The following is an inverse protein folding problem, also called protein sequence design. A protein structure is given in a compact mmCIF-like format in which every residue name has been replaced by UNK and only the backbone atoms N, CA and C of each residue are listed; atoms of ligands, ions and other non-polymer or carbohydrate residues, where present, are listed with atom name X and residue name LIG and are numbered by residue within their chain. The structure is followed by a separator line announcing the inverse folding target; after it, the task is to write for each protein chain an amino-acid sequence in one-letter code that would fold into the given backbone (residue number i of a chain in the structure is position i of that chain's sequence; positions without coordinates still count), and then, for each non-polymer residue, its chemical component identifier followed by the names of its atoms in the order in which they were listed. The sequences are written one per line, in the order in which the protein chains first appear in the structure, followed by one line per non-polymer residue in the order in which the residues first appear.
data_IF_534163436919
#
_entry.id   IF_534163436919
#
_cell.length_a   1.000
_cell.length_b   1.000
_cell.length_c   1.000
_cell.angle_alpha   90.00
_cell.angle_beta   90.00
_cell.angle_gamma   90.00
#
_symmetry.space_group_name_H-M   'P 1'
#
loop_
_entity.id
_entity.type
_entity.pdbx_description
1 polymer ?
#
# COMPACT_ATOMS: atom_id res chain seq x y z
N UNK A 1 -13.79 9.20 2.28
CA UNK A 1 -12.59 9.49 1.23
C UNK A 1 -13.84 10.43 -0.23
N UNK A 2 -12.83 11.37 -0.04
CA UNK A 2 -13.36 12.11 -1.58
C UNK A 2 -12.91 11.44 -2.96
N UNK A 3 -14.29 11.25 -3.54
CA UNK A 3 -13.78 10.12 -4.99
C UNK A 3 -13.18 10.67 -5.94
N UNK A 4 -13.25 11.59 -6.18
CA UNK A 4 -12.08 12.60 -7.22
C UNK A 4 -10.84 12.36 -6.75
N UNK A 5 -10.44 12.15 -5.34
CA UNK A 5 -9.25 12.37 -5.36
C UNK A 5 -8.84 10.96 -5.21
N UNK A 6 -9.65 10.01 -4.68
CA UNK A 6 -9.29 8.72 -4.93
C UNK A 6 -8.98 8.05 -6.43
N UNK A 7 -9.36 9.13 -7.28
CA UNK A 7 -9.28 8.28 -9.00
C UNK A 7 -8.17 8.76 -9.64
N UNK A 8 -7.48 10.27 -8.58
CA UNK A 8 -6.68 10.68 -9.55
C UNK A 8 -5.22 9.73 -8.42
N UNK A 9 -5.36 9.11 -7.51
CA UNK A 9 -4.24 8.23 -7.25
C UNK A 9 -4.52 7.36 -7.47
N UNK A 10 -5.63 6.14 -8.22
CA UNK A 10 -5.40 5.45 -8.58
C UNK A 10 -5.01 5.56 -10.23
N UNK A 11 -5.03 6.59 -10.71
CA UNK A 11 -4.45 7.01 -12.36
C UNK A 11 -3.02 7.39 -11.84
N UNK A 12 -2.42 8.01 -11.14
CA UNK A 12 -1.12 8.19 -10.96
C UNK A 12 -0.48 6.71 -10.17
N UNK A 13 -1.17 5.70 -9.47
CA UNK A 13 -0.41 4.59 -9.06
C UNK A 13 -0.38 3.51 -10.34
N UNK A 14 -1.37 3.68 -11.16
CA UNK A 14 -1.66 2.85 -12.50
C UNK A 14 -0.34 3.30 -13.14
N UNK A 15 -0.16 4.54 -13.44
CA UNK A 15 1.12 5.51 -14.47
C UNK A 15 2.54 5.06 -13.80
N UNK A 16 2.58 4.86 -12.64
CA UNK A 16 3.87 4.47 -11.81
C UNK A 16 4.49 2.74 -12.00
N UNK A 17 2.70 1.96 -11.97
CA UNK A 17 2.99 0.51 -12.58
C UNK A 17 3.59 0.45 -13.79
N UNK A 18 2.74 0.80 -14.46
CA UNK A 18 2.95 0.61 -16.21
C UNK A 18 4.46 1.52 -16.21
N UNK A 19 5.26 2.81 -15.75
CA UNK A 19 6.56 2.44 -15.74
C UNK A 19 7.63 2.35 -15.30
N UNK A 20 7.42 1.32 -14.04
CA UNK A 20 8.15 0.06 -13.10
C UNK A 20 8.27 -0.80 -14.57
N UNK A 21 7.15 -1.43 -15.08
CA UNK A 21 6.97 -2.35 -15.58
C UNK A 21 7.43 -2.54 -17.29
N UNK A 22 7.37 -0.66 -17.59
CA UNK A 22 8.65 -0.20 -19.22
C UNK A 22 9.87 -1.01 -18.55
N UNK A 23 10.56 -0.11 -17.18
CA UNK A 23 11.67 -0.33 -16.85
C UNK A 23 12.14 -1.77 -16.43
N UNK A 24 11.56 -2.62 -16.14
CA UNK A 24 11.77 -4.22 -15.77
C UNK A 24 11.91 -5.07 -16.97
N UNK A 25 10.93 -4.45 -18.22
CA UNK A 25 11.78 -4.71 -19.66
C UNK A 25 12.70 -4.14 -20.56
N UNK A 26 12.82 -2.96 -19.98
CA UNK A 26 13.71 -1.99 -20.96
C UNK A 26 15.16 -2.32 -20.31
N UNK A 27 14.93 -2.20 -19.22
CA UNK A 27 16.95 -2.58 -18.82
C UNK A 27 16.63 -3.22 -17.44
N UNK A 28 16.39 -4.94 -17.80
CA UNK A 28 16.25 -5.60 -16.31
C UNK A 28 17.40 -5.78 -15.05
N UNK A 29 18.40 -5.10 -15.76
CA UNK A 29 19.75 -5.42 -14.79
C UNK A 29 19.23 -4.51 -13.53
N UNK A 30 19.23 -3.01 -13.94
CA UNK A 30 18.93 -1.78 -13.36
C UNK A 30 17.54 -2.20 -12.14
N UNK A 31 16.71 -2.58 -13.14
CA UNK A 31 15.76 -2.96 -12.67
C UNK A 31 15.59 -4.40 -11.25
N UNK A 32 16.49 -5.12 -11.96
CA UNK A 32 16.65 -6.32 -11.07
C UNK A 32 17.65 -6.07 -9.39
N UNK A 33 18.51 -5.39 -9.98
CA UNK A 33 19.93 -4.92 -8.82
C UNK A 33 19.50 -3.98 -8.11
N UNK A 34 18.79 -2.99 -7.94
CA UNK A 34 18.27 -1.32 -7.69
C UNK A 34 16.97 -1.05 -6.99
N UNK A 35 15.70 -1.35 -8.43
CA UNK A 35 14.36 -0.72 -8.45
C UNK A 35 13.98 -1.99 -7.18
N UNK A 36 13.96 -3.09 -7.86
CA UNK A 36 13.16 -4.24 -6.86
C UNK A 36 13.77 -4.00 -5.43
N UNK A 37 15.31 -4.38 -5.28
CA UNK A 37 15.27 -4.38 -3.72
C UNK A 37 14.69 -2.96 -2.93
N UNK A 38 14.69 -1.87 -3.38
CA UNK A 38 13.90 -0.80 -2.82
C UNK A 38 12.54 -1.00 -2.92
N UNK A 39 11.84 -1.10 -4.17
CA UNK A 39 10.53 -1.63 -4.09
C UNK A 39 9.62 -2.58 -3.32
N UNK A 40 10.32 -3.64 -3.32
CA UNK A 40 9.60 -4.78 -2.33
C UNK A 40 10.02 -4.57 -0.91
N UNK A 41 11.45 -4.09 -0.19
CA UNK A 41 11.30 -3.18 1.06
C UNK A 41 11.02 -2.46 1.46
N UNK A 42 10.20 -1.14 0.65
CA UNK A 42 9.20 -0.41 0.62
C UNK A 42 7.83 -1.26 0.93
N UNK A 43 7.25 -1.67 0.24
CA UNK A 43 6.54 -2.05 0.20
C UNK A 43 5.82 -3.29 1.06
N UNK A 44 6.73 -3.71 1.85
CA UNK A 44 6.91 -4.41 2.81
C UNK A 44 6.92 -4.09 4.15
N UNK A 45 7.49 -2.80 4.59
CA UNK A 45 7.44 -2.04 5.42
C UNK A 45 6.19 -1.45 5.62
N UNK A 46 6.05 -0.77 4.27
CA UNK A 46 4.51 -0.09 4.47
C UNK A 46 3.01 -1.01 4.74
N UNK A 47 3.19 -2.28 4.06
CA UNK A 47 1.91 -3.09 4.72
C UNK A 47 2.16 -3.31 6.10
N UNK A 48 3.65 -3.57 6.67
CA UNK A 48 3.80 -3.64 8.25
C UNK A 48 3.67 -2.87 9.10
N UNK A 49 3.75 -1.73 8.86
CA UNK A 49 3.63 -0.73 9.61
C UNK A 49 2.56 -0.13 9.64
N UNK A 50 1.54 0.06 8.60
CA UNK A 50 -0.07 0.58 8.17
C UNK A 50 -0.65 -0.63 8.86
N UNK A 51 -0.81 -1.72 8.85
CA UNK A 51 -1.30 -2.94 9.75
C UNK A 51 -1.10 -2.93 10.75
N UNK A 52 0.19 -2.67 11.52
CA UNK A 52 0.13 -2.34 13.41
C UNK A 52 -0.23 -1.12 13.45
N UNK A 53 -0.63 0.13 12.93
CA UNK A 53 -1.20 1.06 13.00
C UNK A 53 -2.58 1.11 13.12
N UNK A 54 -3.44 0.32 11.77
CA UNK A 54 -4.32 -0.19 11.96
C UNK A 54 -5.25 -0.55 13.05
N UNK A 55 -4.31 -2.17 13.81
CA UNK A 55 -4.95 -2.50 14.58
C UNK A 55 -4.66 -2.14 16.02
N UNK A 56 -3.56 -1.02 16.19
CA UNK A 56 -3.36 -0.17 17.19
C UNK A 56 -5.14 0.91 17.33
N UNK A 57 -4.90 1.40 16.58
CA UNK A 57 -6.12 2.68 16.41
C UNK A 57 -7.75 1.37 17.07
N UNK A 58 -7.72 0.34 15.97
CA UNK A 58 -8.95 -0.74 16.69
C UNK A 58 -8.71 -1.21 18.73
N UNK A 59 -7.45 -1.12 18.91
CA UNK A 59 -7.07 -1.13 20.12
C UNK A 59 -7.65 -0.46 21.23
N UNK A 60 -6.81 0.95 20.56
CA UNK A 60 -7.71 1.89 21.15
C UNK A 60 -8.87 2.57 21.38
N UNK A 61 -9.29 2.35 20.09
CA UNK A 61 -11.15 2.81 20.00
C UNK A 61 -11.66 1.63 21.43
N UNK A 62 -11.63 0.40 21.46
CA UNK A 62 -12.12 -0.50 22.13
C UNK A 62 -11.90 -0.50 23.51
N UNK A 63 -10.56 0.07 23.82
CA UNK A 63 -10.32 0.59 25.10
C UNK A 63 -10.93 1.70 25.61
N UNK A 64 -11.32 2.50 24.62
CA UNK A 64 -12.04 4.22 24.85
C UNK A 64 -13.24 3.21 25.60
N UNK A 65 -13.90 2.85 24.32
CA UNK A 65 -15.70 2.48 24.54
C UNK A 65 -16.02 1.56 25.94
N UNK A 66 -14.70 0.82 26.52
CA UNK A 66 -15.13 -0.23 27.19
C UNK A 66 -14.82 0.39 28.49
N UNK A 67 -13.79 1.85 29.05
CA UNK A 67 -13.46 2.30 29.91
C UNK A 67 -13.45 3.60 30.16
N UNK A 68 -14.36 4.49 29.43
CA UNK A 68 -15.20 5.64 29.04
C UNK A 68 -16.17 5.82 29.34
N UNK A 69 -16.77 6.50 30.17
CA UNK A 69 -18.30 6.67 29.78
C UNK A 69 -18.66 7.68 28.75
N UNK A 70 -19.20 7.38 27.70
CA UNK A 70 -18.92 8.32 26.74
C UNK A 70 -20.44 8.58 26.74
N UNK A 71 -21.21 9.72 26.19
CA UNK A 71 -22.43 10.03 25.88
C UNK A 71 -22.66 9.65 24.71
N UNK A 72 -23.94 9.63 23.90
CA UNK A 72 -24.08 8.75 22.49
C UNK A 72 -23.74 10.33 21.41
N UNK A 73 -23.24 11.06 21.60
CA UNK A 73 -22.89 11.94 20.27
C UNK A 73 -21.20 12.24 20.46
N UNK A 74 -20.26 12.00 21.55
CA UNK A 74 -18.98 11.67 21.52
C UNK A 74 -18.61 9.96 21.05
N UNK A 75 -20.03 9.08 21.23
CA UNK A 75 -19.50 7.71 20.90
C UNK A 75 -19.58 7.77 19.22
N UNK A 76 -20.63 8.47 18.90
CA UNK A 76 -20.85 8.60 17.22
C UNK A 76 -19.54 9.45 16.44
N UNK A 77 -19.07 10.65 17.38
CA UNK A 77 -18.01 11.60 16.77
C UNK A 77 -16.62 10.45 16.75
N UNK A 78 -16.91 9.47 17.84
CA UNK A 78 -15.15 8.92 17.97
C UNK A 78 -15.65 7.32 16.61
N UNK A 79 -16.55 7.19 16.20
CA UNK A 79 -17.06 5.95 15.83
C UNK A 79 -16.75 6.88 14.03
N UNK A 80 -16.84 8.03 13.84
CA UNK A 80 -16.95 8.90 12.34
C UNK A 80 -15.80 8.91 11.89
N UNK A 81 -14.99 9.70 13.62
CA UNK A 81 -13.10 10.23 12.85
C UNK A 81 -12.49 8.43 12.84
N UNK A 82 -13.04 7.77 13.62
CA UNK A 82 -12.33 6.33 13.56
C UNK A 82 -12.46 5.61 12.51
N UNK A 83 -13.47 5.82 11.49
CA UNK A 83 -13.78 4.77 10.45
C UNK A 83 -13.20 5.53 8.95
N UNK A 84 -13.04 6.99 9.49
CA UNK A 84 -12.56 7.98 8.32
C UNK A 84 -11.26 7.67 8.35
N UNK A 85 -10.25 7.74 9.32
CA UNK A 85 -8.72 7.47 9.28
C UNK A 85 -8.39 5.98 8.84
N UNK A 86 -9.07 5.06 9.43
CA UNK A 86 -8.97 3.66 8.77
C UNK A 86 -9.39 2.91 7.64
N UNK A 87 -10.56 3.62 7.09
CA UNK A 87 -10.46 3.82 5.34
C UNK A 87 -9.29 4.16 4.92
N UNK A 88 -8.72 5.65 5.18
CA UNK A 88 -7.50 5.48 4.20
C UNK A 88 -6.27 4.72 4.42
N UNK A 89 -6.34 4.56 6.10
CA UNK A 89 -5.05 3.24 6.12
C UNK A 89 -5.54 2.03 5.48
N UNK A 90 -6.88 1.23 5.37
CA UNK A 90 -7.17 0.05 4.39
C UNK A 90 -6.81 0.06 2.85
N UNK A 91 -6.67 1.54 2.35
CA UNK A 91 -6.65 2.01 0.98
C UNK A 91 -4.88 1.84 1.06
N UNK A 92 -4.06 2.25 2.00
CA UNK A 92 -2.37 2.22 1.96
C UNK A 92 -2.18 0.55 1.90
N UNK A 93 -2.71 -0.23 2.62
CA UNK A 93 -2.44 -1.61 3.15
C UNK A 93 -2.58 -2.14 1.94
N UNK A 94 -4.20 -1.84 1.66
CA UNK A 94 -4.30 -2.61 -0.03
C UNK A 94 -3.21 -2.25 -1.38
N UNK A 95 -3.39 -1.15 -0.92
CA UNK A 95 -2.11 -0.59 -2.00
C UNK A 95 -0.65 -0.87 -1.95
N UNK A 96 -0.23 -1.19 -0.59
CA UNK A 96 1.12 -1.79 -1.01
C UNK A 96 1.17 -3.63 -0.61
N UNK A 97 -0.05 -3.76 -0.55
CA UNK A 97 -0.58 -5.58 -0.79
C UNK A 97 -0.20 -5.59 -2.51
N UNK A 98 -1.14 -4.90 -3.36
CA UNK A 98 -0.87 -5.04 -4.69
C UNK A 98 0.71 -4.44 -5.42
N UNK A 99 1.27 -3.13 -4.79
CA UNK A 99 2.52 -2.88 -5.19
C UNK A 99 3.62 -4.16 -4.81
N UNK A 100 3.56 -5.07 -3.49
CA UNK A 100 4.07 -6.09 -3.10
C UNK A 100 4.19 -7.53 -4.29
N UNK A 101 2.87 -7.48 -4.21
CA UNK A 101 2.41 -8.62 -5.33
C UNK A 101 2.83 -8.19 -7.03
N UNK A 102 3.03 -6.88 -7.29
CA UNK A 102 3.09 -6.40 -8.71
C UNK A 102 4.84 -6.79 -8.78
N UNK A 103 5.67 -6.12 -7.70
CA UNK A 103 7.16 -6.62 -7.59
C UNK A 103 7.34 -7.84 -8.02
N UNK A 104 6.93 -8.98 -7.69
CA UNK A 104 6.78 -10.05 -8.18
C UNK A 104 6.87 -10.37 -9.95
N UNK A 105 5.57 -9.71 -10.10
CA UNK A 105 5.42 -10.19 -11.75
C UNK A 105 6.84 -9.17 -12.80
N UNK A 106 7.02 -8.37 -11.79
CA UNK A 106 8.12 -7.63 -12.57
C UNK A 106 9.51 -7.64 -12.50
N UNK A 107 9.63 -8.79 -11.58
CA UNK A 107 11.02 -9.70 -11.52
C UNK A 107 10.68 -10.85 -12.48
N UNK A 108 10.01 -11.22 -12.80
CA UNK A 108 9.44 -12.40 -13.46
C UNK A 108 9.87 -12.03 -15.15
N UNK A 109 9.06 -10.61 -15.28
CA UNK A 109 9.10 -10.30 -17.00
C UNK A 109 11.13 -9.12 -16.93
N UNK A 110 11.43 -8.83 -15.80
CA UNK A 110 12.80 -8.72 -16.01
C UNK A 110 14.07 -9.85 -16.50
N UNK A 111 13.61 -11.12 -15.50
CA UNK A 111 14.17 -12.43 -15.35
C UNK A 111 14.24 -12.70 -17.14
N UNK A 112 13.12 -12.90 -17.48
CA UNK A 112 12.72 -13.58 -18.62
C UNK A 112 13.47 -12.61 -19.86
N UNK A 113 13.64 -11.60 -19.66
CA UNK A 113 14.07 -10.71 -20.57
C UNK A 113 15.83 -10.59 -20.32
N UNK A 114 16.20 -10.56 -19.49
CA UNK A 114 17.61 -11.05 -19.16
C UNK A 114 18.19 -11.85 -19.84
N UNK A 115 17.32 -13.22 -19.73
CA UNK A 115 18.08 -14.20 -20.05
C UNK A 115 18.03 -14.07 -22.13
N UNK A 116 16.54 -13.74 -22.39
CA UNK A 116 16.95 -13.74 -23.72
C UNK A 116 18.02 -12.65 -24.39
N UNK A 117 18.11 -12.08 -23.53
CA UNK A 117 19.24 -11.17 -24.43
C UNK A 117 20.97 -11.66 -23.80
N UNK A 118 21.19 -12.56 -22.73
CA UNK A 118 22.35 -13.74 -22.69
C UNK A 118 22.49 -14.50 -23.46
N UNK A 119 21.15 -14.82 -25.02
CA UNK A 119 21.42 -15.66 -24.90
C UNK A 119 21.73 -15.65 -26.48
#
# INVERSE_FOLDING_TARGET
MNWDVLKWLIGIYFGCFLGLLKVAYSDPKFYLEYINKKLTWFSYTCMIAFSAFWYGLYVCKNYTIDNIDLISEQLSHLDKEYSYVTSYLFVLIIGSCLSFAASILYIDVARRKQAHLSS
#
